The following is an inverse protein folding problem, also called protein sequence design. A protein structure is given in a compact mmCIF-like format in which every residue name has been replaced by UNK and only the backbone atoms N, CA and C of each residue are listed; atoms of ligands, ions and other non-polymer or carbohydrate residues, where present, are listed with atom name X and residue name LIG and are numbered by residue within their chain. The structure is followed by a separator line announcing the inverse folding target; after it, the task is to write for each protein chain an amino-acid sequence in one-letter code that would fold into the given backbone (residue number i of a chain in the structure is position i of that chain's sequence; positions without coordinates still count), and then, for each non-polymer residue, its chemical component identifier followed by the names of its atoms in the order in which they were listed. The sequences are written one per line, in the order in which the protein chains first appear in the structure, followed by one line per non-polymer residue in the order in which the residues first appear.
data_IF_447264953075
#
_entry.id   IF_447264953075
#
_cell.length_a   1.000
_cell.length_b   1.000
_cell.length_c   1.000
_cell.angle_alpha   90.00
_cell.angle_beta   90.00
_cell.angle_gamma   90.00
#
_symmetry.space_group_name_H-M   'P 1'
#
loop_
_entity.id
_entity.type
_entity.pdbx_description
1 polymer ?
#
# COMPACT_ATOMS: atom_id res chain seq x y z
N UNK A 1 -35.10 -47.13 10.07
CA UNK A 1 -35.85 -48.48 9.52
C UNK A 1 -36.98 -48.84 10.11
N UNK A 2 -38.04 -49.11 9.67
CA UNK A 2 -39.34 -49.35 10.37
C UNK A 2 -39.86 -50.83 9.80
N UNK A 3 -40.15 -51.93 10.59
CA UNK A 3 -40.66 -52.78 9.94
C UNK A 3 -42.25 -53.37 10.71
N UNK A 4 -43.14 -53.72 10.01
CA UNK A 4 -44.51 -53.70 10.39
C UNK A 4 -44.65 -55.32 10.96
N UNK A 5 -45.83 -55.76 10.95
CA UNK A 5 -46.15 -57.10 11.91
C UNK A 5 -46.16 -58.26 10.44
N UNK A 6 -46.18 -58.00 9.65
CA UNK A 6 -46.34 -58.88 8.01
C UNK A 6 -44.75 -58.83 7.90
N UNK A 7 -43.88 -58.13 7.92
CA UNK A 7 -42.02 -58.48 8.02
C UNK A 7 -41.52 -56.98 6.92
N UNK A 8 -42.45 -56.37 6.55
CA UNK A 8 -42.33 -55.52 5.00
C UNK A 8 -41.31 -54.22 5.88
N UNK A 9 -40.20 -54.31 5.40
CA UNK A 9 -38.99 -53.37 6.10
C UNK A 9 -39.36 -51.97 4.79
N UNK A 10 -39.33 -50.74 5.40
CA UNK A 10 -39.09 -49.79 4.32
C UNK A 10 -37.94 -48.49 5.27
N UNK A 11 -37.54 -47.96 4.66
CA UNK A 11 -36.19 -46.88 4.92
C UNK A 11 -37.04 -45.84 4.79
N UNK A 12 -37.33 -45.25 6.25
CA UNK A 12 -37.97 -44.41 6.66
C UNK A 12 -36.92 -43.22 6.43
N UNK A 13 -36.66 -42.27 5.11
CA UNK A 13 -36.07 -41.21 4.13
C UNK A 13 -38.06 -40.26 3.99
N UNK A 14 -39.06 -40.56 4.87
CA UNK A 14 -40.31 -39.75 4.85
C UNK A 14 -39.28 -37.90 5.04
N UNK A 15 -38.93 -37.82 4.16
CA UNK A 15 -38.76 -35.86 3.89
C UNK A 15 -39.67 -36.33 3.34
N UNK A 16 -41.22 -35.69 3.74
CA UNK A 16 -42.22 -35.14 3.04
C UNK A 16 -41.91 -34.27 1.87
N UNK A 17 -42.34 -34.44 0.49
CA UNK A 17 -42.42 -34.10 -0.74
C UNK A 17 -41.68 -32.45 -0.22
N UNK A 18 -40.55 -31.57 -0.47
CA UNK A 18 -40.88 -30.62 -0.28
C UNK A 18 -39.27 -29.88 0.71
N UNK A 19 -38.88 -30.99 1.54
CA UNK A 19 -37.78 -31.03 2.02
C UNK A 19 -36.12 -31.29 1.16
N UNK A 20 -35.65 -30.80 0.60
CA UNK A 20 -34.58 -30.82 0.19
C UNK A 20 -33.34 -30.57 0.95
N UNK A 21 -32.52 -31.21 1.47
CA UNK A 21 -31.12 -31.29 2.28
C UNK A 21 -30.12 -30.80 1.03
N UNK A 22 -29.60 -29.31 1.30
CA UNK A 22 -29.47 -28.80 0.34
C UNK A 22 -27.73 -29.05 1.34
N UNK A 23 -27.12 -30.40 0.94
CA UNK A 23 -25.63 -30.28 1.45
C UNK A 23 -24.32 -29.43 1.10
N UNK A 24 -24.57 -27.86 1.25
CA UNK A 24 -23.68 -27.08 0.92
C UNK A 24 -22.73 -26.97 1.78
N UNK A 25 -21.54 -27.75 1.37
CA UNK A 25 -20.40 -27.35 1.42
C UNK A 25 -19.15 -27.08 0.30
N UNK A 26 -19.71 -26.27 -0.59
CA UNK A 26 -19.21 -25.19 -1.23
C UNK A 26 -18.35 -24.07 -0.65
N UNK A 27 -17.15 -24.18 -0.08
CA UNK A 27 -16.29 -22.71 -0.42
C UNK A 27 -16.91 -22.05 -1.25
N UNK A 28 -17.23 -20.40 -0.48
CA UNK A 28 -17.80 -19.60 -1.93
C UNK A 28 -16.14 -19.28 -2.67
N UNK A 29 -16.86 -19.12 -4.41
CA UNK A 29 -15.90 -18.89 -5.01
C UNK A 29 -14.72 -18.06 -4.62
N UNK A 30 -13.57 -17.85 -5.09
CA UNK A 30 -12.27 -16.66 -4.43
C UNK A 30 -12.70 -15.61 -5.88
N UNK A 31 -13.39 -14.66 -4.84
CA UNK A 31 -13.74 -13.14 -4.51
C UNK A 31 -12.42 -12.46 -4.84
N UNK A 32 -12.47 -11.14 -4.98
CA UNK A 32 -11.21 -10.12 -5.18
C UNK A 32 -11.51 -9.49 -4.28
N UNK A 33 -10.06 -8.64 -3.29
CA UNK A 33 -9.98 -7.46 -3.00
C UNK A 33 -9.09 -6.43 -4.08
N UNK A 34 -9.62 -5.06 -3.72
CA UNK A 34 -8.93 -4.10 -4.62
C UNK A 34 -9.07 -2.64 -4.17
N UNK A 35 -8.57 -1.74 -4.11
CA UNK A 35 -8.56 -0.09 -3.87
C UNK A 35 -9.68 -0.15 -4.68
N UNK A 36 -10.92 0.42 -4.45
CA UNK A 36 -12.09 1.44 -5.00
C UNK A 36 -12.03 2.73 -5.65
N UNK A 37 -12.68 2.83 -6.19
CA UNK A 37 -13.47 4.31 -7.11
C UNK A 37 -14.36 4.63 -6.71
N UNK A 38 -14.34 5.66 -5.19
CA UNK A 38 -15.22 6.46 -4.48
C UNK A 38 -14.69 7.47 -4.44
N UNK A 39 -14.65 8.35 -4.58
CA UNK A 39 -14.62 9.82 -4.08
C UNK A 39 -12.57 10.12 -4.11
N UNK A 40 -12.21 8.93 -4.39
CA UNK A 40 -10.49 9.21 -4.23
C UNK A 40 -10.11 9.25 -6.17
N UNK A 41 -9.06 10.23 -6.42
CA UNK A 41 -8.75 10.32 -7.78
C UNK A 41 -7.79 9.36 -7.72
N UNK A 42 -7.88 7.99 -8.14
CA UNK A 42 -7.36 6.88 -9.03
C UNK A 42 -6.05 6.80 -8.15
N UNK A 43 -5.89 5.93 -6.78
CA UNK A 43 -4.77 5.94 -5.39
C UNK A 43 -3.60 5.85 -6.35
N UNK A 44 -3.31 6.80 -6.22
CA UNK A 44 -2.04 7.41 -7.31
C UNK A 44 -0.88 7.20 -6.15
N UNK A 45 -0.45 5.86 -7.16
CA UNK A 45 0.82 5.46 -5.95
C UNK A 45 2.09 6.39 -5.82
N UNK A 46 2.29 7.46 -5.39
CA UNK A 46 3.05 8.50 -5.01
C UNK A 46 3.97 7.82 -4.25
N UNK A 47 3.69 6.77 -3.75
CA UNK A 47 5.29 6.20 -2.79
C UNK A 47 5.68 5.34 -4.08
N UNK A 48 6.98 5.97 -4.35
CA UNK A 48 8.26 5.40 -5.25
C UNK A 48 8.02 5.24 -6.49
N UNK A 49 6.56 6.29 -6.90
CA UNK A 49 7.19 7.16 -8.21
C UNK A 49 8.53 6.48 -9.09
N UNK A 50 7.75 5.18 -9.97
CA UNK A 50 8.43 5.04 -11.47
C UNK A 50 7.15 4.30 -12.05
N UNK A 51 6.96 5.42 -13.14
CA UNK A 51 6.21 4.86 -13.97
C UNK A 51 6.34 3.08 -14.25
N UNK A 52 5.26 2.48 -14.06
CA UNK A 52 5.11 1.23 -13.66
C UNK A 52 5.49 0.46 -12.11
N UNK A 53 4.88 1.21 -10.99
CA UNK A 53 4.24 -0.37 -11.02
C UNK A 53 3.31 -0.21 -9.74
N UNK A 54 1.92 -0.70 -9.73
CA UNK A 54 1.29 -1.00 -8.69
C UNK A 54 1.69 -2.03 -7.77
N UNK A 55 2.86 -2.49 -7.48
CA UNK A 55 3.69 -3.54 -6.79
C UNK A 55 4.59 -3.08 -5.91
N UNK A 56 4.59 -1.56 -4.72
CA UNK A 56 5.79 -1.68 -4.06
C UNK A 56 4.62 -1.49 -2.62
N UNK A 57 3.49 -1.16 -3.37
CA UNK A 57 2.53 -1.04 -2.21
C UNK A 57 2.89 0.12 -0.92
N UNK A 58 3.70 1.36 -1.14
CA UNK A 58 3.39 2.31 -0.58
C UNK A 58 2.51 3.62 -0.85
N UNK A 59 2.42 4.22 0.03
CA UNK A 59 1.31 5.97 -0.59
C UNK A 59 1.64 6.31 0.79
N UNK A 60 1.21 7.76 -0.01
CA UNK A 60 1.09 9.24 0.81
C UNK A 60 -0.45 9.55 1.32
N UNK A 61 -1.39 8.55 0.71
CA UNK A 61 -2.44 8.82 1.18
C UNK A 61 -3.52 7.89 2.48
N UNK A 62 -3.80 8.98 2.81
CA UNK A 62 -4.00 8.70 4.65
C UNK A 62 -5.72 8.36 4.31
N UNK A 63 -6.15 8.13 3.69
CA UNK A 63 -7.95 7.72 3.06
C UNK A 63 -8.02 7.20 1.75
N UNK A 64 -8.65 6.20 1.93
CA UNK A 64 -8.90 5.75 0.68
C UNK A 64 -9.86 4.44 0.89
N UNK A 65 -10.59 3.62 -0.12
CA UNK A 65 -11.74 2.71 -0.31
C UNK A 65 -11.41 0.92 -0.68
N UNK A 66 -11.10 0.04 0.06
CA UNK A 66 -11.27 -0.80 -0.52
C UNK A 66 -12.85 -1.62 -0.36
N UNK A 67 -11.94 -2.81 -1.48
CA UNK A 67 -13.53 -3.19 -2.07
C UNK A 67 -13.24 -4.65 -2.08
N UNK A 68 -13.91 -5.76 -1.82
CA UNK A 68 -14.39 -6.99 -1.94
C UNK A 68 -15.24 -7.56 -2.62
N UNK A 69 -15.05 -7.84 -4.14
CA UNK A 69 -15.98 -8.26 -5.82
C UNK A 69 -16.11 -9.80 -5.67
N UNK A 70 -16.91 -9.96 -6.71
CA UNK A 70 -16.58 -11.38 -6.93
C UNK A 70 -17.38 -12.27 -5.83
N UNK A 71 -17.88 -11.80 -4.52
CA UNK A 71 -18.50 -12.59 -3.49
C UNK A 71 -19.48 -13.51 -4.51
N UNK A 72 -19.73 -14.50 -4.39
CA UNK A 72 -20.60 -15.56 -4.70
C UNK A 72 -21.92 -15.38 -3.42
N UNK A 73 -23.30 -15.34 -3.55
CA UNK A 73 -23.85 -15.91 -2.83
C UNK A 73 -25.16 -15.23 -3.70
N UNK A 74 -25.95 -16.56 -4.78
CA UNK A 74 -26.95 -15.84 -5.19
C UNK A 74 -27.98 -15.69 -4.53
N UNK A 75 -28.22 -14.72 -3.68
CA UNK A 75 -29.29 -13.75 -2.56
C UNK A 75 -29.08 -13.29 -1.46
N UNK A 76 -28.22 -11.89 -1.32
CA UNK A 76 -28.23 -11.15 0.09
C UNK A 76 -28.12 -11.61 1.19
N UNK A 77 -27.61 -12.97 1.45
CA UNK A 77 -27.30 -13.59 2.77
C UNK A 77 -25.47 -13.71 3.34
N UNK A 78 -24.53 -13.42 2.46
CA UNK A 78 -23.50 -13.28 2.90
C UNK A 78 -22.60 -12.12 3.70
N UNK A 79 -22.26 -12.46 4.78
CA UNK A 79 -21.93 -11.75 5.71
C UNK A 79 -20.13 -11.27 5.87
N UNK A 80 -19.82 -10.17 5.63
CA UNK A 80 -18.48 -9.99 4.82
C UNK A 80 -18.10 -8.82 6.34
N UNK A 81 -16.88 -9.01 6.87
CA UNK A 81 -15.93 -8.77 7.76
C UNK A 81 -14.76 -8.79 7.61
N UNK A 82 -14.45 -7.26 7.62
CA UNK A 82 -13.16 -6.94 7.69
C UNK A 82 -12.12 -7.04 8.87
N UNK A 83 -11.23 -7.59 8.27
CA UNK A 83 -9.95 -7.51 9.56
C UNK A 83 -8.30 -6.84 9.13
N UNK A 84 -8.35 -6.23 10.24
CA UNK A 84 -6.51 -5.42 9.79
C UNK A 84 -5.93 -5.77 10.92
N UNK A 85 -4.63 -5.53 10.58
CA UNK A 85 -3.05 -5.34 11.04
C UNK A 85 -2.51 -4.31 10.73
N UNK A 86 -2.45 -3.51 11.76
CA UNK A 86 -1.75 -2.01 12.21
C UNK A 86 0.04 -2.49 12.29
N UNK A 87 0.52 -0.85 12.17
CA UNK A 87 2.08 -1.69 11.94
C UNK A 87 2.69 -1.72 13.59
N UNK A 88 1.92 -1.95 14.62
CA UNK A 88 2.63 -2.19 15.72
C UNK A 88 2.13 -3.65 15.90
N UNK A 89 1.19 -4.59 15.28
CA UNK A 89 0.02 -5.49 15.45
C UNK A 89 0.95 -6.64 15.05
N UNK A 90 0.65 -8.01 16.18
CA UNK A 90 1.45 -8.91 14.88
C UNK A 90 0.65 -9.80 14.48
N UNK A 91 -0.88 -9.26 14.61
CA UNK A 91 -2.16 -10.20 13.88
C UNK A 91 -3.16 -9.44 13.59
N UNK A 92 -3.87 -9.67 13.27
CA UNK A 92 -5.26 -8.95 12.42
C UNK A 92 -6.28 -9.01 13.41
N UNK A 93 -7.02 -8.16 13.56
CA UNK A 93 -8.16 -7.93 14.43
C UNK A 93 -9.44 -7.25 13.91
N UNK A 94 -10.71 -7.81 14.37
CA UNK A 94 -11.69 -7.44 13.39
C UNK A 94 -12.81 -6.27 13.88
N UNK A 95 -12.16 -5.39 15.20
CA UNK A 95 -12.57 -4.27 15.85
C UNK A 95 -11.47 -3.63 17.13
N UNK A 96 -11.98 -2.65 17.10
CA UNK A 96 -10.70 -1.68 18.00
C UNK A 96 -9.59 -1.47 17.46
N UNK A 97 -9.24 -0.87 16.30
CA UNK A 97 -8.43 -0.51 15.39
C UNK A 97 -8.30 0.56 16.11
N UNK A 98 -6.29 0.74 16.33
CA UNK A 98 -6.08 1.93 16.87
C UNK A 98 -5.01 2.15 16.00
N UNK A 99 -5.29 3.72 15.81
CA UNK A 99 -4.72 4.43 14.34
C UNK A 99 -5.55 4.12 13.33
N UNK A 100 -6.15 3.77 13.54
CA UNK A 100 -7.42 3.38 11.73
C UNK A 100 -8.44 3.95 11.89
N UNK A 101 -9.25 4.65 11.56
CA UNK A 101 -10.62 5.09 11.69
C UNK A 101 -11.59 3.91 10.32
N UNK A 102 -12.23 3.09 10.62
CA UNK A 102 -12.79 2.16 9.33
C UNK A 102 -14.54 2.57 9.71
N UNK A 103 -14.87 2.79 7.85
CA UNK A 103 -16.59 2.98 7.98
C UNK A 103 -16.83 1.80 6.95
N UNK A 104 -17.86 0.83 7.16
CA UNK A 104 -18.19 -0.22 6.05
C UNK A 104 -17.80 -1.84 6.49
N UNK A 105 -17.29 -1.80 7.61
CA UNK A 105 -16.48 -3.53 8.24
C UNK A 105 -17.54 -4.56 7.91
N UNK A 106 -18.96 -3.93 7.70
CA UNK A 106 -19.81 -5.23 7.39
C UNK A 106 -20.07 -5.54 5.68
N UNK A 107 -20.00 -4.36 5.22
CA UNK A 107 -20.20 -4.44 3.91
C UNK A 107 -19.00 -5.15 2.96
N UNK A 108 -19.21 -5.15 1.64
CA UNK A 108 -17.94 -5.61 0.92
C UNK A 108 -17.19 -3.97 0.63
N UNK A 109 -17.64 -2.63 1.11
CA UNK A 109 -17.06 -1.77 0.38
C UNK A 109 -16.49 -1.31 2.19
N UNK A 110 -15.65 -0.91 2.32
CA UNK A 110 -14.79 -0.64 3.52
C UNK A 110 -13.81 0.81 3.23
N UNK A 111 -14.25 1.87 3.60
CA UNK A 111 -13.71 3.11 3.67
C UNK A 111 -12.88 3.31 4.87
N UNK A 112 -11.42 3.35 5.11
CA UNK A 112 -9.90 3.60 5.60
C UNK A 112 -9.78 5.38 5.84
N UNK A 113 -9.14 5.23 6.76
CA UNK A 113 -8.80 6.60 7.19
C UNK A 113 -7.10 6.12 8.17
N UNK A 114 -6.47 6.32 7.53
CA UNK A 114 -4.91 6.22 8.71
C UNK A 114 -4.67 6.86 9.48
N UNK A 115 -4.57 6.84 10.76
CA UNK A 115 -3.98 8.08 11.55
C UNK A 115 -2.61 8.10 11.81
N UNK A 116 -1.52 7.20 11.40
CA UNK A 116 0.04 7.07 11.27
C UNK A 116 0.62 6.24 10.60
N UNK A 117 1.87 6.60 10.26
CA UNK A 117 2.60 5.59 9.27
C UNK A 117 3.03 4.82 9.45
N UNK A 118 3.57 3.48 8.58
CA UNK A 118 3.87 2.39 8.30
C UNK A 118 2.93 1.62 7.56
N UNK A 119 3.38 -0.27 8.09
CA UNK A 119 2.73 -0.91 7.13
C UNK A 119 1.64 -1.52 8.22
N UNK A 120 0.23 -1.75 6.91
CA UNK A 120 -1.15 -2.10 7.53
C UNK A 120 -1.08 -3.02 6.16
N UNK A 121 -2.06 -4.29 7.21
CA UNK A 121 -2.61 -5.35 6.21
C UNK A 121 -4.04 -5.42 6.27
N UNK A 122 -4.74 -5.87 5.00
CA UNK A 122 -6.40 -5.85 5.51
C UNK A 122 -6.53 -6.93 4.49
N UNK A 123 -8.06 -7.71 5.22
CA UNK A 123 -8.07 -9.00 4.47
C UNK A 123 -9.80 -9.07 4.97
N UNK A 124 -10.62 -9.51 3.66
CA UNK A 124 -12.02 -10.00 4.57
C UNK A 124 -12.19 -10.64 4.32
N UNK A 125 -12.91 -11.48 4.95
CA UNK A 125 -13.64 -12.53 5.70
C UNK A 125 -15.04 -12.16 5.24
N UNK A 126 -15.40 -14.06 4.24
CA UNK A 126 -16.79 -13.68 4.11
C UNK A 126 -17.35 -15.04 4.79
N UNK A 127 -18.62 -14.47 5.13
CA UNK A 127 -19.77 -16.20 5.90
C UNK A 127 -20.55 -16.32 5.20
N UNK A 128 -20.88 -17.74 4.52
CA UNK A 128 -22.05 -18.07 3.71
C UNK A 128 -23.82 -18.23 4.62
N UNK A 129 -24.22 -18.32 4.09
CA UNK A 129 -25.56 -18.55 5.11
C UNK A 129 -25.65 -19.86 6.24
N UNK A 130 -25.27 -20.93 6.01
CA UNK A 130 -24.61 -22.04 6.93
C UNK A 130 -23.71 -21.83 8.01
N UNK A 131 -22.74 -20.73 7.68
CA UNK A 131 -21.92 -19.79 8.84
C UNK A 131 -20.58 -20.41 8.46
N UNK A 132 -20.54 -21.38 7.30
CA UNK A 132 -19.12 -21.39 6.50
C UNK A 132 -18.04 -20.29 6.19
N UNK A 133 -17.05 -19.98 6.76
CA UNK A 133 -15.78 -19.00 6.46
C UNK A 133 -14.70 -18.79 5.44
N UNK A 134 -14.50 -18.00 4.63
CA UNK A 134 -13.88 -18.19 3.59
C UNK A 134 -12.95 -16.23 3.77
N UNK A 135 -11.09 -16.46 3.58
CA UNK A 135 -10.96 -15.24 3.36
C UNK A 135 -11.30 -14.89 1.64
N UNK A 136 -11.35 -13.64 1.43
CA UNK A 136 -11.70 -13.42 -0.06
C UNK A 136 -10.66 -13.29 -0.88
N UNK A 137 -10.63 -14.30 -2.29
CA UNK A 137 -9.88 -14.53 -2.69
C UNK A 137 -8.82 -15.67 -2.28
N UNK A 138 -9.25 -16.25 -1.19
CA UNK A 138 -8.25 -17.49 -0.18
C UNK A 138 -7.10 -16.80 0.08
N UNK A 139 -7.02 -15.43 0.36
CA UNK A 139 -5.80 -14.65 0.66
C UNK A 139 -5.83 -14.55 2.11
N UNK A 140 -5.20 -14.92 3.02
CA UNK A 140 -5.00 -15.14 4.42
C UNK A 140 -4.15 -14.00 4.51
N UNK A 141 -3.30 -13.14 3.20
CA UNK A 141 -2.55 -11.90 3.96
C UNK A 141 -3.01 -10.82 3.48
N UNK A 142 -4.06 -11.08 2.42
CA UNK A 142 -5.11 -10.22 2.02
C UNK A 142 -4.16 -9.26 1.63
N UNK A 143 -4.34 -7.51 1.34
CA UNK A 143 -4.17 -6.39 0.71
C UNK A 143 -3.13 -5.34 1.91
N UNK A 144 -1.73 -5.09 1.21
CA UNK A 144 -0.97 -5.11 2.12
C UNK A 144 -0.70 -3.37 1.77
N UNK A 145 -0.24 -2.44 2.48
CA UNK A 145 -0.05 -0.51 2.23
C UNK A 145 1.07 -0.40 2.85
N UNK A 146 2.03 0.75 2.43
CA UNK A 146 2.69 1.16 3.73
C UNK A 146 2.49 2.72 3.60
N UNK A 147 1.97 3.32 4.59
CA UNK A 147 1.86 4.80 4.39
C UNK A 147 2.73 5.23 4.80
N UNK A 148 3.36 6.40 4.34
CA UNK A 148 4.48 7.12 4.16
C UNK A 148 4.65 8.26 4.01
N UNK A 149 4.63 9.38 4.70
CA UNK A 149 4.67 10.68 4.48
C UNK A 149 5.61 11.63 4.06
N UNK A 150 6.85 11.44 5.02
CA UNK A 150 8.12 11.97 5.16
C UNK A 150 8.80 11.77 3.54
N UNK A 151 9.56 13.02 3.23
CA UNK A 151 9.87 12.99 2.14
C UNK A 151 11.87 12.66 2.60
N UNK A 152 12.29 11.89 2.40
CA UNK A 152 13.59 11.69 2.48
C UNK A 152 14.89 13.02 1.57
N UNK A 153 15.04 13.54 2.16
CA UNK A 153 15.90 14.72 1.33
C UNK A 153 17.60 14.21 0.77
N UNK A 154 17.33 12.83 0.61
CA UNK A 154 18.72 12.03 0.39
C UNK A 154 19.46 12.57 0.91
N UNK A 155 21.38 12.17 0.11
CA UNK A 155 22.20 12.89 0.36
C UNK A 155 23.07 13.78 -0.61
N UNK A 156 24.18 14.79 -0.58
CA UNK A 156 24.51 15.50 -1.55
C UNK A 156 25.58 15.35 -1.25
N UNK A 157 26.68 15.22 -2.57
CA UNK A 157 27.61 14.64 -3.13
C UNK A 157 28.47 15.54 -3.82
N UNK A 158 29.95 16.17 -3.51
CA UNK A 158 31.03 16.56 -4.32
C UNK A 158 31.56 15.65 -4.51
N UNK A 159 31.60 15.90 -6.25
CA UNK A 159 32.44 15.04 -6.63
C UNK A 159 33.64 15.30 -8.00
N UNK A 160 34.65 14.97 -7.97
CA UNK A 160 35.89 15.84 -8.54
C UNK A 160 36.19 16.63 -7.98
N UNK A 161 35.83 17.24 -7.06
CA UNK A 161 36.88 18.73 -6.02
C UNK A 161 38.12 18.19 -5.16
N UNK A 162 38.86 18.99 -5.66
CA UNK A 162 40.36 18.98 -5.46
C UNK A 162 40.57 19.59 -4.38
N UNK A 163 40.83 19.97 -3.00
CA UNK A 163 40.84 20.92 -2.13
C UNK A 163 42.04 21.24 -2.53
N UNK A 164 43.26 21.70 -3.33
CA UNK A 164 44.39 21.96 -3.42
C UNK A 164 44.51 23.76 -4.15
N UNK A 165 43.68 24.27 -3.87
CA UNK A 165 43.74 25.80 -4.85
C UNK A 165 44.60 26.15 -4.33
N UNK A 166 45.09 26.76 -3.35
CA UNK A 166 46.02 27.42 -2.56
C UNK A 166 47.44 26.24 -2.95
N UNK A 167 48.38 27.40 -3.58
CA UNK A 167 49.66 26.43 -3.53
C UNK A 167 50.51 25.73 -2.63
N UNK A 168 49.57 25.63 -1.48
CA UNK A 168 50.61 25.77 -0.41
C UNK A 168 50.04 24.07 0.33
N UNK A 169 51.28 23.67 0.06
CA UNK A 169 51.48 22.09 0.86
C UNK A 169 51.09 21.50 2.15
N UNK A 170 49.80 20.56 1.57
CA UNK A 170 49.14 20.93 3.31
C UNK A 170 47.97 21.44 3.69
N UNK A 171 47.48 22.25 2.71
CA UNK A 171 46.39 22.93 3.11
C UNK A 171 44.88 22.38 2.99
N UNK A 172 45.15 20.93 2.73
CA UNK A 172 43.66 20.12 2.54
C UNK A 172 41.84 19.99 3.25
N UNK A 173 42.19 21.36 3.47
CA UNK A 173 40.62 22.07 4.90
C UNK A 173 39.99 23.12 4.80
N UNK A 174 40.27 23.98 3.61
CA UNK A 174 40.15 24.99 3.63
C UNK A 174 38.93 25.39 2.18
N UNK A 175 38.79 24.40 1.93
CA UNK A 175 37.36 24.94 0.73
C UNK A 175 38.10 25.39 -0.18
N UNK A 176 39.52 25.93 -0.69
CA UNK A 176 39.60 26.42 -1.79
C UNK A 176 40.16 25.40 -2.96
N UNK A 177 39.42 24.98 -4.19
CA UNK A 177 40.03 24.40 -5.44
C UNK A 177 40.78 24.99 -6.67
N UNK A 178 41.29 24.56 -7.65
CA UNK A 178 42.03 25.30 -8.53
C UNK A 178 41.13 24.35 -9.84
N UNK A 179 39.99 23.63 -9.61
CA UNK A 179 39.29 22.70 -10.50
C UNK A 179 38.62 23.69 -11.25
N UNK A 180 38.20 23.58 -12.86
CA UNK A 180 36.94 24.08 -13.10
C UNK A 180 36.08 23.71 -13.41
N UNK A 181 35.86 21.91 -13.27
CA UNK A 181 34.91 21.38 -13.28
C UNK A 181 34.57 20.47 -11.81
N UNK A 182 33.74 20.62 -11.21
CA UNK A 182 33.50 19.30 -10.45
C UNK A 182 31.97 18.96 -10.65
N UNK A 183 31.45 17.75 -9.91
CA UNK A 183 29.91 17.11 -10.14
C UNK A 183 29.15 17.72 -8.60
N UNK A 184 27.83 17.68 -9.02
CA UNK A 184 27.23 18.08 -7.27
C UNK A 184 25.92 16.77 -7.77
N UNK A 185 26.10 15.72 -7.08
CA UNK A 185 25.68 14.52 -7.32
C UNK A 185 24.08 14.94 -5.88
N UNK A 186 22.81 14.44 -6.20
CA UNK A 186 21.76 14.06 -5.28
C UNK A 186 21.54 12.69 -5.09
N UNK A 187 21.75 11.79 -4.17
CA UNK A 187 21.65 10.43 -4.27
C UNK A 187 20.39 10.39 -3.38
N UNK A 188 20.12 9.04 -2.68
CA UNK A 188 18.65 8.48 -1.85
C UNK A 188 18.02 9.28 -2.18
N UNK A 189 17.72 10.10 -3.01
CA UNK A 189 16.83 10.61 -3.02
C UNK A 189 15.11 9.73 -3.23
N UNK A 190 14.02 9.92 -2.46
CA UNK A 190 12.77 9.68 -3.27
C UNK A 190 12.39 9.46 -5.03
N UNK A 191 12.22 8.55 -5.47
CA UNK A 191 11.94 8.40 -6.84
C UNK A 191 10.73 9.60 -7.17
N UNK A 192 10.59 9.81 -8.14
CA UNK A 192 10.17 11.35 -9.03
C UNK A 192 10.22 12.76 -7.92
N UNK A 193 11.19 12.70 -7.07
CA UNK A 193 11.60 14.50 -6.40
C UNK A 193 12.31 14.91 -6.99
N UNK A 194 11.98 16.16 -7.47
CA UNK A 194 12.32 17.00 -8.11
C UNK A 194 13.23 17.92 -7.39
N UNK A 195 14.79 17.64 -7.87
CA UNK A 195 15.91 18.42 -7.44
C UNK A 195 16.06 19.82 -7.94
N UNK A 196 15.81 20.71 -7.28
CA UNK A 196 15.97 22.16 -7.23
C UNK A 196 17.38 22.44 -7.11
N UNK A 197 18.32 23.12 -8.25
CA UNK A 197 19.54 23.52 -7.52
C UNK A 197 19.71 25.03 -7.63
N UNK A 198 20.24 25.35 -6.35
CA UNK A 198 20.47 26.85 -6.01
C UNK A 198 22.38 26.86 -6.10
N UNK A 199 22.30 28.12 -6.07
CA UNK A 199 24.03 29.13 -5.52
C UNK A 199 23.87 30.06 -5.16
N UNK A 200 24.56 30.64 -4.23
CA UNK A 200 25.03 31.51 -3.19
C UNK A 200 26.39 32.10 -3.72
N UNK A 201 26.61 33.25 -4.28
CA UNK A 201 28.07 33.45 -4.50
C UNK A 201 27.73 34.60 -3.41
N UNK A 202 28.95 34.57 -2.42
CA UNK A 202 29.50 35.47 -1.32
C UNK A 202 28.37 35.90 -0.25
N UNK A 203 27.94 37.33 -0.42
CA UNK A 203 27.09 37.35 0.66
C UNK A 203 25.65 37.54 0.19
N UNK A 204 25.80 37.06 -1.57
CA UNK A 204 24.12 37.63 -2.15
C UNK A 204 23.14 36.09 -1.72
N UNK A 205 22.19 36.66 -1.79
CA UNK A 205 20.66 35.59 -1.38
C UNK A 205 20.65 33.75 -2.38
N UNK A 206 20.42 33.27 -1.92
CA UNK A 206 20.28 31.79 -2.99
C UNK A 206 19.79 31.94 -4.11
N UNK A 207 19.74 31.46 -5.60
CA UNK A 207 19.44 32.04 -6.35
C UNK A 207 19.81 30.69 -7.37
N UNK A 208 18.39 30.17 -8.23
CA UNK A 208 18.30 29.55 -8.94
C UNK A 208 18.99 29.85 -10.23
N UNK A 209 19.12 30.90 -10.32
CA UNK A 209 20.19 31.60 -11.63
C UNK A 209 21.46 31.12 -11.53
N UNK A 210 21.86 30.21 -12.44
CA UNK A 210 23.23 29.76 -12.97
C UNK A 210 24.27 30.56 -14.02
N UNK A 211 23.43 31.65 -14.72
CA UNK A 211 23.68 31.97 -15.63
C UNK A 211 25.33 33.10 -15.05
N UNK A 212 26.41 33.23 -16.26
CA UNK A 212 27.66 33.77 -15.99
C UNK A 212 28.79 32.53 -14.85
N UNK A 213 28.33 31.60 -14.42
CA UNK A 213 29.26 30.21 -13.77
C UNK A 213 30.12 29.78 -14.51
N UNK A 214 29.49 29.73 -16.04
CA UNK A 214 30.38 29.10 -17.13
C UNK A 214 30.45 27.36 -16.20
N UNK A 215 29.13 26.87 -15.55
CA UNK A 215 29.13 26.07 -15.29
C UNK A 215 27.66 25.06 -16.32
N UNK A 216 28.05 24.23 -16.51
CA UNK A 216 26.98 23.24 -17.17
C UNK A 216 26.14 22.32 -16.51
N UNK A 217 24.99 22.30 -16.38
CA UNK A 217 24.35 21.52 -15.49
C UNK A 217 24.05 20.25 -16.14
N UNK A 218 25.01 19.03 -15.71
CA UNK A 218 25.24 17.86 -16.21
C UNK A 218 23.42 16.94 -15.82
N UNK A 219 22.32 16.97 -16.54
CA UNK A 219 21.56 16.05 -16.06
C UNK A 219 20.52 16.23 -15.13
N UNK A 220 19.42 16.85 -15.63
CA UNK A 220 18.23 16.76 -15.01
C UNK A 220 18.00 15.46 -15.03
N UNK A 221 17.74 14.63 -13.95
CA UNK A 221 16.44 13.83 -14.22
C UNK A 221 14.97 14.16 -13.90
N UNK A 222 14.73 13.89 -15.36
CA UNK A 222 12.85 13.90 -14.72
C UNK A 222 12.60 12.93 -14.79
#
# INVERSE_FOLDING_TARGET
MVTDVAGNTRYVNDLSAGQTLIYDNQVSPAGSVAFGTAGDDAWTDRGNAAASTTADGRSNDSVFTLVASGLDEAGAGAAVQWQVKVPAATSYVSAGFSGVTLSGEGSPALAVTLGAQGAYSFRAVVTDSAGNTAYVANDAVGKTLVYDTEVSAGALLLQGYSDYGNAQAGSTADRRSNDSVFSLVASELEADTTVQWEVKRGSESWSSDFTGLGATLGGGQS
#
